data_IF_334737987947
#
_entry.id   IF_334737987947
#
_cell.length_a   1.000
_cell.length_b   1.000
_cell.length_c   1.000
_cell.angle_alpha   90.00
_cell.angle_beta   90.00
_cell.angle_gamma   90.00
#
_symmetry.space_group_name_H-M   'P 1'
#
loop_
_entity.id
_entity.type
_entity.pdbx_description
1 polymer ?
#
# COMPACT_ATOMS: atom_id res chain seq x y z
N UNK A 1 12.73 3.69 -15.71
CA UNK A 1 12.70 5.07 -15.07
C UNK A 1 12.66 4.86 -13.40
N UNK A 2 13.54 4.53 -12.86
CA UNK A 2 13.57 4.58 -11.60
C UNK A 2 12.96 5.28 -10.85
N UNK A 3 11.66 5.44 -10.05
CA UNK A 3 10.97 6.33 -9.15
C UNK A 3 12.04 7.11 -8.50
N UNK A 4 12.31 8.11 -8.78
CA UNK A 4 13.16 9.30 -8.03
C UNK A 4 12.49 9.52 -6.88
N UNK A 5 13.12 9.33 -5.80
CA UNK A 5 12.51 9.12 -4.88
C UNK A 5 12.11 10.84 -4.40
N UNK A 6 12.39 11.78 -5.05
CA UNK A 6 12.26 13.30 -5.28
C UNK A 6 10.82 13.41 -5.10
N UNK A 7 9.41 12.77 -5.55
CA UNK A 7 8.57 13.21 -6.19
C UNK A 7 7.32 12.76 -5.35
N UNK A 8 7.66 11.76 -4.38
CA UNK A 8 6.56 11.12 -3.83
C UNK A 8 6.57 12.29 -1.99
N UNK A 9 5.12 12.52 -1.55
CA UNK A 9 4.68 13.47 -0.71
C UNK A 9 5.65 12.65 0.59
N UNK A 10 5.79 10.76 0.55
CA UNK A 10 6.44 10.40 1.30
C UNK A 10 7.90 10.82 2.20
N UNK A 11 8.33 10.28 0.91
CA UNK A 11 10.13 11.30 0.59
C UNK A 11 10.23 12.47 1.17
N UNK A 12 9.16 13.69 0.63
CA UNK A 12 9.26 15.03 1.49
C UNK A 12 8.88 15.02 3.19
N UNK A 13 8.29 14.22 3.44
CA UNK A 13 7.49 14.19 4.81
C UNK A 13 8.84 12.83 5.23
N UNK A 14 9.19 12.13 5.20
CA UNK A 14 10.94 11.25 5.34
C UNK A 14 11.82 12.56 5.50
N UNK A 15 11.92 13.36 4.56
CA UNK A 15 13.63 14.29 4.80
C UNK A 15 12.77 15.64 5.62
N UNK A 16 11.92 15.99 5.92
CA UNK A 16 11.78 16.59 7.09
C UNK A 16 11.76 16.20 8.08
N UNK A 17 11.40 14.77 8.42
CA UNK A 17 11.50 13.83 9.98
C UNK A 17 13.38 13.73 10.00
N UNK A 18 13.96 13.62 9.32
CA UNK A 18 15.00 13.46 9.18
C UNK A 18 15.71 14.74 9.67
N UNK A 19 15.50 16.01 8.92
CA UNK A 19 15.88 17.00 9.41
C UNK A 19 15.67 17.47 10.69
N UNK A 20 14.77 17.16 11.75
CA UNK A 20 13.74 17.29 13.22
C UNK A 20 14.96 16.76 14.03
N UNK A 21 15.98 15.93 13.96
CA UNK A 21 17.43 15.54 14.43
C UNK A 21 16.56 14.33 15.39
N UNK A 22 16.34 13.80 15.06
CA UNK A 22 16.22 11.98 15.26
C UNK A 22 16.76 10.84 14.85
N UNK A 23 18.20 11.39 15.00
CA UNK A 23 19.46 10.71 14.76
C UNK A 23 19.87 10.16 15.77
N UNK A 24 19.81 9.06 16.70
CA UNK A 24 20.05 8.06 17.50
C UNK A 24 21.35 7.33 16.58
N UNK A 25 21.97 7.22 16.64
CA UNK A 25 24.03 6.45 16.05
C UNK A 25 23.95 5.38 15.72
N UNK A 26 23.00 4.73 15.56
CA UNK A 26 22.12 3.18 15.46
C UNK A 26 21.60 3.33 14.08
N UNK A 27 21.58 4.43 12.97
CA UNK A 27 20.95 4.72 11.38
C UNK A 27 22.16 4.88 10.92
N UNK A 28 23.17 5.38 11.11
CA UNK A 28 24.13 5.32 10.36
C UNK A 28 25.21 4.39 9.40
N UNK A 29 25.32 2.65 9.90
CA UNK A 29 25.76 1.97 9.14
C UNK A 29 24.33 1.42 8.60
N UNK A 30 23.03 1.67 8.06
CA UNK A 30 21.95 0.53 7.10
C UNK A 30 22.55 1.40 6.22
N UNK A 31 22.15 -0.17 4.93
CA UNK A 31 21.86 0.14 3.32
C UNK A 31 21.01 1.58 3.33
N UNK A 32 20.99 2.82 2.50
CA UNK A 32 19.63 3.83 1.74
C UNK A 32 18.48 3.21 2.25
N UNK A 33 18.27 2.17 1.32
CA UNK A 33 16.67 1.41 0.71
C UNK A 33 16.38 1.06 2.37
N UNK A 34 17.22 0.22 3.38
CA UNK A 34 16.90 -0.15 4.56
C UNK A 34 15.80 1.75 5.35
N UNK A 35 16.96 2.26 5.85
CA UNK A 35 16.82 3.37 6.37
C UNK A 35 15.57 4.24 5.51
N UNK A 36 15.34 4.33 4.06
CA UNK A 36 14.12 4.84 3.70
C UNK A 36 13.04 3.98 4.04
N UNK A 37 13.23 2.55 4.48
CA UNK A 37 11.53 1.47 4.33
C UNK A 37 11.38 1.98 6.39
N UNK A 38 12.38 2.15 7.11
CA UNK A 38 12.32 2.83 8.49
C UNK A 38 11.18 3.87 8.50
N UNK A 39 11.71 5.12 7.28
CA UNK A 39 11.45 6.25 7.62
C UNK A 39 9.79 6.16 7.45
N UNK A 40 9.37 5.56 5.99
CA UNK A 40 8.61 5.12 5.72
C UNK A 40 7.55 4.49 6.94
N UNK A 41 7.67 3.39 7.39
CA UNK A 41 6.96 2.60 8.65
C UNK A 41 7.06 3.74 9.77
N UNK A 42 7.96 4.57 9.64
CA UNK A 42 7.10 5.80 10.85
C UNK A 42 6.36 6.72 10.64
N UNK A 43 6.55 7.04 9.00
CA UNK A 43 5.49 7.91 8.92
C UNK A 43 4.07 7.65 8.85
N UNK A 44 3.80 6.59 8.23
CA UNK A 44 2.89 5.52 8.17
C UNK A 44 2.46 5.44 9.60
N UNK A 45 2.73 5.05 10.44
CA UNK A 45 2.48 5.04 12.20
C UNK A 45 2.05 6.83 12.52
N UNK A 46 2.46 7.56 11.98
CA UNK A 46 2.54 8.81 12.53
C UNK A 46 0.88 9.61 11.87
N UNK A 47 1.05 9.15 10.44
CA UNK A 47 -0.62 9.65 9.40
C UNK A 47 -1.20 8.63 10.12
N UNK A 48 -1.51 7.42 10.76
CA UNK A 48 -2.44 6.71 10.65
C UNK A 48 -3.09 7.24 12.41
N UNK A 49 -2.09 7.62 13.39
CA UNK A 49 -2.14 8.03 14.54
C UNK A 49 -3.20 9.81 14.62
N UNK A 50 -3.11 10.46 13.59
CA UNK A 50 -3.57 11.57 13.39
C UNK A 50 -5.04 11.41 13.19
N UNK A 51 -5.37 10.22 12.19
CA UNK A 51 -6.58 9.96 12.37
C UNK A 51 -7.13 8.64 11.55
N UNK A 52 -8.35 9.13 10.77
CA UNK A 52 -8.65 8.36 9.90
C UNK A 52 -7.90 8.25 8.54
N UNK A 53 -7.38 7.63 7.78
CA UNK A 53 -6.48 7.15 6.22
C UNK A 53 -6.62 6.24 5.76
N UNK A 54 -6.13 6.88 4.05
CA UNK A 54 -6.31 5.69 3.22
C UNK A 54 -4.51 5.90 2.66
N UNK A 55 -4.11 4.29 3.01
CA UNK A 55 -2.72 4.28 2.89
C UNK A 55 -2.25 3.50 1.28
N UNK A 56 -1.55 3.97 0.27
CA UNK A 56 -1.30 2.93 -0.42
C UNK A 56 -0.14 2.48 -0.76
N UNK A 57 0.17 1.00 -0.54
CA UNK A 57 1.43 0.16 -0.79
C UNK A 57 2.30 0.25 0.29
N UNK A 58 3.30 0.88 -0.03
CA UNK A 58 4.48 0.64 1.20
C UNK A 58 4.26 -0.07 2.16
N UNK A 59 4.39 -1.65 2.00
CA UNK A 59 4.00 -2.59 3.37
C UNK A 59 2.81 -2.00 4.75
N UNK A 60 1.89 -0.83 4.56
CA UNK A 60 1.58 -0.14 5.54
C UNK A 60 0.83 -0.79 6.46
N UNK A 61 0.27 -2.06 5.41
CA UNK A 61 -0.81 -3.09 6.16
C UNK A 61 -0.21 -3.92 7.21
N UNK A 62 1.75 -3.79 6.88
CA UNK A 62 2.13 -4.50 7.92
C UNK A 62 2.21 -3.72 9.14
N UNK A 63 2.90 -2.22 8.68
CA UNK A 63 3.40 -1.04 9.33
C UNK A 63 2.35 -1.23 10.44
N UNK A 64 0.61 -1.41 10.38
CA UNK A 64 -0.27 -1.02 11.10
C UNK A 64 -0.67 -2.50 12.11
N UNK A 65 -0.17 -3.23 11.92
CA UNK A 65 -0.87 -5.15 11.86
C UNK A 65 -1.53 -4.90 13.41
N UNK A 66 -0.66 -3.76 14.34
CA UNK A 66 -1.03 -3.84 15.69
C UNK A 66 -2.05 -3.20 16.00
N UNK A 67 -2.64 -2.35 15.07
CA UNK A 67 -3.54 -1.19 14.96
C UNK A 67 -4.80 -1.95 15.05
N UNK A 68 -6.26 -1.53 15.69
CA UNK A 68 -6.73 -2.26 15.93
C UNK A 68 -8.00 -1.84 14.68
N UNK A 69 -8.03 -0.75 14.12
CA UNK A 69 -9.10 -0.23 13.34
C UNK A 69 -8.08 -0.23 11.25
N UNK A 70 -7.39 -1.13 11.37
CA UNK A 70 -7.13 -1.39 10.39
C UNK A 70 -7.97 -2.79 9.07
N UNK A 71 -8.31 -1.85 8.20
CA UNK A 71 -8.94 -2.91 6.89
C UNK A 71 -7.68 -2.89 5.75
N UNK A 72 -6.64 -4.39 5.45
CA UNK A 72 -6.17 -4.19 4.64
C UNK A 72 -6.48 -5.46 3.31
N UNK A 73 -6.34 -4.09 2.16
CA UNK A 73 -7.17 -4.44 1.21
C UNK A 73 -6.11 -4.75 -0.01
N UNK A 74 -6.60 -6.12 -1.12
CA UNK A 74 -5.72 -6.08 -1.95
C UNK A 74 -6.52 -5.53 -3.02
N UNK A 75 -6.49 -4.94 -4.24
CA UNK A 75 -6.76 -4.74 -5.24
C UNK A 75 -5.80 -5.20 -6.82
N UNK A 76 -6.86 -6.32 -7.55
CA UNK A 76 -6.57 -6.92 -8.89
C UNK A 76 -7.12 -6.43 -9.84
N UNK A 77 -6.55 -6.42 -11.09
CA UNK A 77 -7.18 -6.92 -12.37
C UNK A 77 -7.27 -7.07 -12.93
N UNK A 78 -7.81 -8.11 -14.27
CA UNK A 78 -7.08 -8.31 -15.06
C UNK A 78 -6.25 -8.03 -15.91
N UNK A 79 -5.37 -8.74 -16.74
CA UNK A 79 -4.00 -8.30 -17.47
C UNK A 79 -4.54 -7.78 -18.62
N UNK A 80 -5.39 -8.30 -19.28
CA UNK A 80 -6.01 -7.12 -20.55
C UNK A 80 -6.90 -6.24 -20.15
N UNK A 81 -7.30 -5.56 -19.19
CA UNK A 81 -7.67 -4.00 -18.48
C UNK A 81 -6.60 -3.68 -17.80
N UNK A 82 -5.60 -4.06 -17.44
CA UNK A 82 -4.71 -3.34 -17.13
C UNK A 82 -3.81 -3.16 -18.20
N UNK A 83 -3.32 -3.53 -18.78
CA UNK A 83 -2.91 -3.65 -20.14
C UNK A 83 -3.59 -2.07 -20.89
N UNK A 84 -4.92 -2.15 -21.25
CA UNK A 84 -5.68 -1.48 -21.69
C UNK A 84 -5.54 0.22 -20.89
N UNK A 85 -5.46 0.33 -19.34
CA UNK A 85 -5.22 0.96 -18.82
C UNK A 85 -3.58 2.16 -19.16
N UNK A 86 -3.26 1.10 -18.80
CA UNK A 86 -1.66 1.68 -18.81
C UNK A 86 -1.00 2.23 -20.47
N UNK A 87 -1.91 1.64 -21.47
CA UNK A 87 -1.26 1.37 -22.62
C UNK A 87 -1.99 2.65 -23.36
N UNK A 88 -2.70 3.09 -22.67
CA UNK A 88 -3.62 4.64 -22.90
C UNK A 88 -3.43 5.68 -22.27
N UNK A 89 -2.72 5.10 -20.91
CA UNK A 89 -2.40 6.30 -19.92
C UNK A 89 -0.81 6.91 -19.94
N UNK A 90 -0.25 5.74 -21.33
CA UNK A 90 0.93 6.33 -21.10
C UNK A 90 1.50 6.21 -22.77
N UNK A 91 1.08 6.09 -23.23
CA UNK A 91 0.85 6.80 -24.91
C UNK A 91 1.97 5.25 -25.18
N UNK A 92 1.41 3.84 -24.59
CA UNK A 92 2.35 2.58 -25.27
C UNK A 92 1.79 1.80 -25.55
N UNK A 93 2.37 1.20 -26.63
CA UNK A 93 1.46 -0.30 -27.35
C UNK A 93 1.54 -1.17 -26.07
N UNK A 94 0.74 -2.29 -26.49
CA UNK A 94 0.09 -3.18 -25.38
C UNK A 94 0.98 -4.07 -24.68
N UNK A 95 2.24 -4.57 -26.36
CA UNK A 95 3.32 -5.33 -25.86
C UNK A 95 3.97 -4.53 -24.66
N UNK A 96 4.37 -3.66 -24.78
CA UNK A 96 5.21 -2.85 -23.93
C UNK A 96 4.48 -2.43 -22.42
N UNK A 97 3.55 -2.05 -22.69
CA UNK A 97 2.56 -1.81 -21.32
C UNK A 97 2.37 -3.14 -20.31
N UNK A 98 2.31 -4.20 -21.29
CA UNK A 98 2.63 -5.73 -21.06
C UNK A 98 3.61 -5.30 -20.14
N UNK A 99 4.66 -5.52 -20.61
CA UNK A 99 6.07 -5.42 -20.41
C UNK A 99 6.50 -5.01 -18.73
N UNK A 100 5.75 -3.52 -19.21
CA UNK A 100 5.94 -2.49 -17.53
C UNK A 100 5.41 -3.14 -16.71
N UNK A 101 4.28 -3.72 -16.59
CA UNK A 101 2.99 -4.09 -15.76
C UNK A 101 3.95 -5.16 -15.17
N UNK A 102 4.06 -6.31 -15.96
CA UNK A 102 5.03 -7.47 -15.39
C UNK A 102 6.28 -7.04 -14.57
N UNK A 103 7.13 -6.29 -15.07
CA UNK A 103 8.33 -5.42 -14.23
C UNK A 103 7.76 -4.67 -12.77
N UNK A 104 6.74 -4.13 -12.98
CA UNK A 104 6.32 -2.86 -11.80
C UNK A 104 6.03 -4.07 -10.95
N UNK A 105 5.52 -5.23 -11.04
CA UNK A 105 4.35 -6.44 -10.45
C UNK A 105 5.72 -7.00 -9.79
N UNK A 106 6.69 -7.34 -10.29
CA UNK A 106 7.85 -7.93 -9.73
C UNK A 106 8.58 -7.07 -8.77
N UNK A 107 8.72 -6.09 -9.03
CA UNK A 107 9.32 -4.93 -8.45
C UNK A 107 8.71 -4.83 -6.88
N UNK A 108 7.40 -4.51 -7.04
CA UNK A 108 6.15 -4.78 -5.52
C UNK A 108 6.26 -6.14 -4.87
N UNK A 109 6.29 -7.16 -5.53
CA UNK A 109 6.57 -8.84 -5.14
C UNK A 109 7.32 -8.51 -4.16
N UNK A 110 8.65 -8.25 -5.11
CA UNK A 110 10.26 -8.61 -4.14
C UNK A 110 9.93 -7.28 -2.88
N UNK A 111 9.59 -5.49 -3.11
CA UNK A 111 9.71 -5.57 -2.10
C UNK A 111 9.12 -5.89 -1.02
N UNK A 112 7.35 -5.80 -1.52
CA UNK A 112 6.56 -6.62 0.13
C UNK A 112 7.25 -8.08 0.38
N UNK A 113 7.28 -9.19 0.16
CA UNK A 113 8.28 -10.06 0.26
C UNK A 113 9.37 -9.95 1.47
N UNK A 114 9.94 -8.97 0.70
CA UNK A 114 11.30 -8.80 1.65
C UNK A 114 11.16 -8.17 3.13
N UNK A 115 10.45 -7.00 2.90
CA UNK A 115 9.99 -6.79 4.70
C UNK A 115 9.35 -6.43 5.09
N UNK A 116 8.00 -7.86 4.91
CA UNK A 116 6.30 -8.50 5.58
C UNK A 116 6.90 -10.08 5.78
N UNK A 117 7.79 -10.48 5.30
CA UNK A 117 7.77 -11.82 5.34
C UNK A 117 6.50 -12.20 5.21
N UNK A 118 5.54 -11.43 3.95
CA UNK A 118 4.43 -12.02 3.57
C UNK A 118 4.75 -12.61 2.43
N UNK A 119 3.59 -12.53 1.45
CA UNK A 119 3.65 -12.83 -0.05
C UNK A 119 2.42 -11.83 -0.36
N UNK A 120 3.14 -10.91 -1.42
CA UNK A 120 2.50 -10.26 -1.83
C UNK A 120 1.19 -10.49 -3.11
N UNK A 121 -0.04 -10.47 -3.08
CA UNK A 121 -1.25 -10.69 -3.82
C UNK A 121 -1.73 -11.88 -3.32
N UNK A 122 -1.30 -12.80 -1.56
CA UNK A 122 -1.75 -14.08 -2.08
C UNK A 122 -3.02 -13.59 -0.63
N UNK A 123 -3.82 -13.90 -1.13
CA UNK A 123 -5.42 -13.76 -0.30
C UNK A 123 -4.91 -13.67 1.20
N UNK A 124 -4.20 -15.01 1.79
CA UNK A 124 -3.98 -14.57 3.14
C UNK A 124 -3.87 -13.76 3.52
N UNK A 125 -2.81 -12.89 2.84
CA UNK A 125 -1.86 -11.64 3.59
C UNK A 125 -2.78 -10.48 3.76
N UNK A 126 -4.25 -10.67 2.72
CA UNK A 126 -5.21 -9.19 3.31
C UNK A 126 -6.61 -9.87 3.89
N UNK A 127 -7.36 -8.75 4.25
CA UNK A 127 -8.74 -9.36 4.80
C UNK A 127 -9.38 -9.06 3.62
N UNK A 128 -9.76 -8.50 2.48
CA UNK A 128 -10.05 -8.34 1.40
C UNK A 128 -9.86 -8.17 0.14
N UNK A 129 -9.48 -8.82 -0.84
CA UNK A 129 -9.03 -9.23 -1.98
C UNK A 129 -10.27 -8.74 -3.12
N UNK A 130 -10.31 -7.52 -4.05
CA UNK A 130 -10.87 -7.59 -5.22
C UNK A 130 -10.43 -7.62 -6.34
N UNK A 131 -11.42 -7.98 -7.24
CA UNK A 131 -11.21 -7.90 -8.81
C UNK A 131 -11.94 -6.97 -9.17
N UNK A 132 -11.32 -5.29 -9.26
CA UNK A 132 -11.37 -4.45 -10.02
C UNK A 132 -11.69 -4.55 -11.85
N UNK A 133 -11.80 -5.69 -12.51
CA UNK A 133 -12.08 -5.78 -13.28
C UNK A 133 -13.93 -5.85 -13.51
N UNK A 134 -14.31 -6.55 -13.02
CA UNK A 134 -15.82 -6.93 -12.85
C UNK A 134 -16.39 -5.90 -12.05
N UNK A 135 -16.28 -5.02 -11.05
CA UNK A 135 -16.82 -4.00 -10.83
C UNK A 135 -16.16 -2.51 -11.09
N UNK A 136 -15.67 -2.42 -11.76
CA UNK A 136 -14.76 -1.20 -12.08
C UNK A 136 -14.23 -0.25 -11.14
N UNK A 137 -13.33 0.68 -11.28
CA UNK A 137 -13.01 1.57 -10.39
C UNK A 137 -13.97 2.12 -9.18
N UNK A 138 -15.18 2.68 -9.99
CA UNK A 138 -16.26 3.00 -8.60
C UNK A 138 -16.92 1.58 -8.20
N UNK A 139 -17.42 0.80 -8.57
CA UNK A 139 -18.16 -0.55 -7.95
C UNK A 139 -17.32 -0.62 -6.81
N UNK A 140 -15.49 -0.66 -7.16
CA UNK A 140 -14.62 -1.56 -6.34
C UNK A 140 -14.34 -0.48 -5.05
N UNK A 141 -14.94 0.68 -5.42
CA UNK A 141 -14.37 1.65 -4.49
C UNK A 141 -15.63 1.52 -3.22
N UNK A 142 -17.28 1.58 -4.21
CA UNK A 142 -18.65 1.42 -3.09
C UNK A 142 -18.63 -0.27 -2.24
N UNK A 143 -17.66 -1.55 -3.29
CA UNK A 143 -17.52 -2.37 -2.46
C UNK A 143 -16.71 -2.33 -1.16
N UNK A 144 -15.57 -1.63 -1.48
CA UNK A 144 -14.67 -1.51 -0.30
C UNK A 144 -15.58 -0.52 1.00
N UNK A 145 -16.19 0.92 0.48
CA UNK A 145 -17.14 1.23 1.50
C UNK A 145 -18.11 0.38 2.17
N UNK A 146 -18.70 -0.08 1.63
CA UNK A 146 -19.65 -1.19 2.09
C UNK A 146 -19.19 -2.45 3.12
N UNK A 147 -17.95 -2.88 2.45
CA UNK A 147 -17.57 -3.68 3.60
C UNK A 147 -16.68 -3.24 5.20
N UNK A 148 -16.67 -1.92 4.53
CA UNK A 148 -16.16 -1.23 6.16
C UNK A 148 -17.26 -0.90 7.18
N UNK A 149 -18.27 -0.58 6.72
CA UNK A 149 -19.17 -0.45 7.07
C UNK A 149 -20.20 -1.16 8.04
N UNK A 150 -20.17 -2.35 7.09
CA UNK A 150 -20.61 -3.75 7.58
C UNK A 150 -19.75 -4.18 8.74
N UNK A 151 -18.12 -4.14 8.59
CA UNK A 151 -17.30 -4.58 9.60
C UNK A 151 -17.84 -3.98 10.97
N UNK A 152 -17.71 -2.30 10.58
CA UNK A 152 -17.69 -1.50 11.87
C UNK A 152 -19.39 -1.92 12.43
N UNK A 153 -20.55 -1.99 11.68
CA UNK A 153 -22.02 -2.22 12.79
C UNK A 153 -21.57 -4.20 13.14
N UNK A 154 -21.10 -4.55 12.99
CA UNK A 154 -20.41 -6.19 13.54
C UNK A 154 -19.76 -5.57 14.90
N UNK A 155 -18.62 -5.05 14.74
CA UNK A 155 -17.90 -4.42 15.97
C UNK A 155 -18.74 -4.30 17.15
N UNK A 156 -19.53 -2.89 16.73
CA UNK A 156 -20.29 -1.99 17.24
C UNK A 156 -21.75 -3.08 18.33
N UNK A 157 -22.07 -4.05 17.73
CA UNK A 157 -23.09 -5.35 18.08
C UNK A 157 -22.50 -5.99 18.83
N UNK A 158 -21.19 -6.84 18.87
CA UNK A 158 -20.20 -7.53 19.68
C UNK A 158 -19.88 -6.62 20.94
N UNK A 159 -19.87 -4.99 21.01
CA UNK A 159 -19.33 -4.32 22.51
C UNK A 159 -20.77 -4.07 23.00
N UNK A 160 -21.64 -4.26 22.46
CA UNK A 160 -22.81 -4.05 23.07
C UNK A 160 -23.70 -5.56 23.64
N UNK A 161 -23.00 -6.25 23.91
CA UNK A 161 -23.62 -7.73 24.18
C UNK A 161 -22.55 -7.80 25.45
N UNK A 162 -21.84 -7.18 25.58
CA UNK A 162 -20.94 -7.61 26.89
C UNK A 162 -20.81 -6.41 27.91
#
# INVERSE_FOLDING_TARGET
HDEKPTNSFLYSLVMDTYSMGYAGNTYTEMPINHKVFLAQFDAIKKIADEGPCVLVGRCADYALESYPNVVSIFIRADMEDRIRRVATRLDLTDAKAKDLINKTDKKRASYYNYYTNKKWGEAASYELCLNSSELGVQGTAKAIEQYILLKESIEKEARNIV
#
